data_IF_277648239255
#
_entry.id   IF_277648239255
#
_cell.length_a   1.000
_cell.length_b   1.000
_cell.length_c   1.000
_cell.angle_alpha   90.00
_cell.angle_beta   90.00
_cell.angle_gamma   90.00
#
_symmetry.space_group_name_H-M   'P 1'
#
loop_
_entity.id
_entity.type
_entity.pdbx_description
1 polymer ?
#
# COMPACT_ATOMS: atom_id res chain seq x y z
N UNK A 1 -50.18 0.38 39.84
CA UNK A 1 -48.88 0.29 39.95
C UNK A 1 -48.22 0.46 40.67
N UNK A 2 -47.65 -0.83 40.95
CA UNK A 2 -46.74 -1.82 40.28
C UNK A 2 -44.97 -1.14 40.96
N UNK A 3 -43.97 -1.47 40.89
CA UNK A 3 -43.87 -2.62 42.50
C UNK A 3 -42.49 -2.42 42.71
N UNK A 4 -42.15 -2.99 43.69
CA UNK A 4 -40.94 -3.58 44.57
C UNK A 4 -40.15 -2.38 45.88
N UNK A 5 -40.21 -2.77 46.87
CA UNK A 5 -38.74 -2.93 47.56
C UNK A 5 -38.02 -3.99 47.18
N UNK A 6 -37.03 -3.76 47.12
CA UNK A 6 -35.91 -4.36 48.21
C UNK A 6 -34.73 -3.41 48.40
N UNK A 7 -34.71 -3.97 49.69
CA UNK A 7 -32.99 -3.55 50.54
C UNK A 7 -31.96 -4.39 50.38
N UNK A 8 -30.89 -3.99 51.06
CA UNK A 8 -29.63 -4.80 51.63
C UNK A 8 -28.73 -5.38 50.10
N UNK A 9 -27.46 -5.41 50.13
CA UNK A 9 -26.73 -4.95 51.44
C UNK A 9 -25.37 -6.49 51.16
N UNK A 10 -24.60 -5.89 50.66
CA UNK A 10 -23.43 -6.95 51.19
C UNK A 10 -21.69 -6.50 50.34
N UNK A 11 -20.80 -5.59 51.13
CA UNK A 11 -19.58 -5.38 50.87
C UNK A 11 -19.21 -6.91 51.04
N UNK A 12 -17.98 -7.51 50.19
CA UNK A 12 -17.38 -8.71 50.57
C UNK A 12 -15.96 -9.21 49.70
N UNK A 13 -15.17 -9.08 49.98
CA UNK A 13 -13.87 -9.22 49.62
C UNK A 13 -13.28 -10.41 48.93
N UNK A 14 -12.48 -10.48 48.11
CA UNK A 14 -11.53 -11.36 48.29
C UNK A 14 -11.67 -12.72 47.78
N UNK A 15 -11.85 -13.01 46.60
CA UNK A 15 -10.85 -14.35 46.47
C UNK A 15 -10.12 -14.69 45.30
N UNK A 16 -8.51 -14.76 45.70
CA UNK A 16 -7.76 -14.83 44.96
C UNK A 16 -7.92 -16.99 44.57
N UNK A 17 -7.76 -17.35 43.74
CA UNK A 17 -7.71 -18.60 43.41
C UNK A 17 -7.03 -18.78 41.77
N UNK A 18 -5.20 -19.10 42.59
CA UNK A 18 -4.61 -19.81 41.58
C UNK A 18 -4.65 -20.43 40.53
N UNK A 19 -4.38 -19.38 39.05
CA UNK A 19 -4.11 -21.44 37.97
C UNK A 19 -5.03 -21.86 37.09
N UNK A 20 -5.61 -21.59 36.52
CA UNK A 20 -5.99 -21.96 35.17
C UNK A 20 -6.13 -21.34 34.31
N UNK A 21 -5.37 -22.07 33.06
CA UNK A 21 -5.58 -21.26 31.33
C UNK A 21 -6.14 -20.02 31.41
N UNK A 22 -5.66 -19.00 31.19
CA UNK A 22 -5.79 -17.42 30.49
C UNK A 22 -6.20 -18.47 29.12
N UNK A 23 -7.30 -18.74 28.87
CA UNK A 23 -7.68 -18.38 27.21
C UNK A 23 -7.73 -17.35 27.13
N UNK A 24 -7.09 -16.57 26.53
CA UNK A 24 -7.76 -15.12 26.19
C UNK A 24 -8.74 -15.47 25.07
N UNK A 25 -10.05 -15.45 24.98
CA UNK A 25 -10.74 -15.71 24.27
C UNK A 25 -11.48 -13.84 23.86
N UNK A 26 -10.31 -14.11 23.04
CA UNK A 26 -10.61 -12.46 22.46
C UNK A 26 -11.98 -12.89 21.67
N UNK A 27 -13.20 -12.47 22.53
CA UNK A 27 -14.33 -12.48 21.41
C UNK A 27 -14.18 -11.01 21.05
N UNK A 28 -13.06 -10.42 20.20
CA UNK A 28 -13.43 -9.27 19.52
C UNK A 28 -13.72 -9.98 18.12
N UNK A 29 -14.44 -9.15 17.42
CA UNK A 29 -14.64 -9.16 16.40
C UNK A 29 -13.31 -9.33 15.30
N UNK A 30 -13.35 -9.93 13.84
CA UNK A 30 -12.63 -10.10 12.97
C UNK A 30 -12.43 -8.86 12.31
N UNK A 31 -11.94 -8.16 12.70
CA UNK A 31 -11.87 -6.85 12.54
C UNK A 31 -11.38 -6.60 11.44
N UNK A 32 -12.08 -5.98 10.41
CA UNK A 32 -11.95 -5.87 8.97
C UNK A 32 -10.87 -4.15 8.99
N UNK A 33 -9.84 -4.60 9.54
CA UNK A 33 -8.67 -3.61 9.65
C UNK A 33 -7.93 -3.87 8.60
N UNK A 34 -7.34 -2.62 8.24
CA UNK A 34 -6.42 -2.62 6.73
C UNK A 34 -5.19 -3.51 7.03
N UNK A 35 -4.30 -3.96 6.31
CA UNK A 35 -3.08 -4.64 6.98
C UNK A 35 -2.24 -3.54 6.82
N UNK A 36 -1.28 -4.05 7.89
CA UNK A 36 -0.43 -2.74 8.52
C UNK A 36 1.25 -3.26 6.82
N UNK A 37 2.05 -2.30 6.25
CA UNK A 37 2.74 -2.44 5.05
C UNK A 37 3.65 -3.23 5.67
N UNK A 38 3.64 -4.36 5.16
CA UNK A 38 5.13 -5.06 5.27
C UNK A 38 6.19 -4.56 4.43
N UNK A 39 7.35 -5.36 4.93
CA UNK A 39 8.73 -4.81 4.11
C UNK A 39 8.35 -5.46 2.71
N UNK A 40 9.32 -4.14 1.75
CA UNK A 40 9.42 -4.60 0.64
C UNK A 40 10.06 -5.68 0.43
N UNK A 41 10.08 -6.66 -0.64
CA UNK A 41 10.98 -8.09 -0.79
C UNK A 41 12.35 -7.66 -1.13
N UNK A 42 13.30 -8.14 -0.53
CA UNK A 42 14.68 -7.66 -0.80
C UNK A 42 15.37 -8.22 -2.25
N UNK A 43 15.48 -6.85 -2.79
CA UNK A 43 15.69 -7.03 -4.30
C UNK A 43 17.23 -7.43 -4.33
N UNK A 44 17.01 -8.94 -5.39
CA UNK A 44 18.50 -9.49 -5.93
C UNK A 44 19.11 -7.84 -6.54
N UNK A 45 20.27 -8.23 -6.44
CA UNK A 45 20.89 -7.18 -7.44
C UNK A 45 20.39 -7.63 -9.15
N UNK A 46 20.23 -6.84 -9.13
CA UNK A 46 19.58 -7.35 -10.80
C UNK A 46 20.37 -7.17 -11.76
N UNK A 47 21.38 -8.41 -12.33
CA UNK A 47 22.34 -8.44 -13.26
C UNK A 47 22.24 -7.34 -14.51
N UNK A 48 23.17 -5.97 -14.32
CA UNK A 48 23.09 -5.12 -15.13
C UNK A 48 23.91 -5.39 -16.47
N UNK A 49 23.55 -5.06 -17.32
CA UNK A 49 24.73 -6.22 -18.63
C UNK A 49 25.76 -5.14 -18.99
N UNK A 50 26.68 -5.60 -18.75
CA UNK A 50 28.05 -4.76 -18.81
C UNK A 50 28.51 -4.46 -20.49
N UNK A 51 27.78 -5.21 -21.50
CA UNK A 51 27.88 -4.55 -22.71
C UNK A 51 27.07 -3.35 -23.03
N UNK A 52 25.84 -3.43 -22.40
CA UNK A 52 24.85 -2.73 -22.62
C UNK A 52 23.70 -1.88 -21.48
N UNK A 53 24.79 -1.44 -20.39
CA UNK A 53 24.15 -0.96 -18.99
C UNK A 53 22.72 -0.21 -19.95
N UNK A 54 22.91 0.87 -19.95
CA UNK A 54 21.59 1.81 -20.77
C UNK A 54 20.06 1.01 -21.42
N UNK A 55 20.42 0.10 -22.37
CA UNK A 55 19.50 -0.62 -22.72
C UNK A 55 19.22 -1.67 -22.29
N UNK A 56 19.81 -2.18 -20.91
CA UNK A 56 19.07 -3.14 -19.61
C UNK A 56 18.37 -2.11 -18.84
N UNK A 57 18.74 -0.76 -18.53
CA UNK A 57 18.33 -0.12 -17.54
C UNK A 57 17.00 0.17 -18.22
N UNK A 58 16.45 0.86 -19.65
CA UNK A 58 15.83 0.91 -20.06
C UNK A 58 14.67 0.05 -20.33
N UNK A 59 15.16 -1.08 -20.49
CA UNK A 59 14.04 -2.07 -20.57
C UNK A 59 13.42 -2.47 -19.30
N UNK A 60 14.05 -2.49 -18.37
CA UNK A 60 13.53 -2.76 -17.04
C UNK A 60 12.56 -1.63 -15.89
N UNK A 61 12.96 -0.32 -16.63
CA UNK A 61 12.27 0.65 -16.44
C UNK A 61 10.70 -0.02 -17.27
N UNK A 62 10.98 0.26 -18.24
CA UNK A 62 9.40 0.26 -19.08
C UNK A 62 8.73 -1.30 -18.75
N UNK A 63 9.70 -2.49 -18.41
CA UNK A 63 8.61 -3.66 -17.74
C UNK A 63 8.18 -3.48 -16.61
N UNK A 64 8.71 -2.52 -15.36
CA UNK A 64 7.84 -2.07 -14.74
C UNK A 64 7.45 -1.18 -14.47
N UNK A 65 7.33 -0.25 -15.09
CA UNK A 65 5.86 1.33 -15.65
C UNK A 65 4.71 -0.42 -16.04
N UNK A 66 5.20 -0.88 -16.91
CA UNK A 66 3.90 -1.45 -17.50
C UNK A 66 3.60 -2.51 -16.47
N UNK A 67 4.22 -3.11 -15.21
CA UNK A 67 3.95 -3.92 -14.58
C UNK A 67 2.84 -3.05 -13.37
N UNK A 68 3.07 -1.59 -12.80
CA UNK A 68 2.50 -0.90 -12.74
C UNK A 68 1.17 -0.45 -13.18
N UNK A 69 1.37 -0.28 -14.14
CA UNK A 69 -0.04 0.20 -15.15
C UNK A 69 -0.64 -1.01 -15.23
N UNK A 70 -0.58 -2.93 -15.26
CA UNK A 70 -0.76 -4.11 -14.92
C UNK A 70 -1.78 -4.03 -13.82
N UNK A 71 -1.25 -3.57 -12.66
CA UNK A 71 -1.66 -4.17 -11.51
C UNK A 71 -2.67 -3.05 -11.31
N UNK A 72 -2.67 -1.54 -11.82
CA UNK A 72 -3.52 -0.11 -11.57
C UNK A 72 -4.46 -0.95 -12.35
N UNK A 73 -4.63 -1.40 -13.44
CA UNK A 73 -5.82 -2.00 -14.44
C UNK A 73 -6.30 -3.32 -13.83
N UNK A 74 -5.62 -4.09 -13.29
CA UNK A 74 -6.73 -5.69 -12.51
C UNK A 74 -6.73 -5.20 -11.23
N UNK A 75 -6.65 -3.90 -10.76
CA UNK A 75 -7.73 -3.16 -9.17
C UNK A 75 -9.00 -2.66 -9.69
N UNK A 76 -8.27 -1.88 -10.67
CA UNK A 76 -9.60 -1.03 -11.25
C UNK A 76 -10.64 -2.43 -12.40
N UNK A 77 -10.10 -3.03 -12.78
CA UNK A 77 -11.26 -4.40 -13.19
C UNK A 77 -12.35 -4.97 -11.97
N UNK A 78 -11.65 -5.03 -10.76
CA UNK A 78 -12.32 -5.93 -10.02
C UNK A 78 -12.86 -4.41 -8.94
N UNK A 79 -12.64 -3.11 -9.40
CA UNK A 79 -13.36 -2.12 -8.62
C UNK A 79 -13.85 -0.68 -9.68
N UNK A 80 -14.46 -0.95 -10.64
CA UNK A 80 -14.46 -0.42 -11.72
C UNK A 80 -14.94 1.11 -11.66
N UNK A 81 -15.79 1.65 -10.49
CA UNK A 81 -16.07 3.20 -10.85
C UNK A 81 -15.57 3.75 -9.66
N UNK A 82 -14.33 3.53 -9.52
CA UNK A 82 -12.88 4.80 -8.71
C UNK A 82 -14.22 5.07 -7.54
N UNK A 83 -15.03 4.06 -6.55
CA UNK A 83 -15.78 4.90 -5.43
C UNK A 83 -14.70 3.81 -4.55
N UNK A 84 -15.02 4.65 -3.49
CA UNK A 84 -14.63 3.84 -1.53
C UNK A 84 -15.85 2.46 -1.54
N UNK A 85 -15.12 1.15 -1.93
CA UNK A 85 -15.95 0.36 -1.16
C UNK A 85 -16.44 -0.42 0.39
N UNK A 86 -17.21 -0.65 0.52
CA UNK A 86 -17.69 -1.20 1.95
C UNK A 86 -17.53 -2.50 1.93
N UNK A 87 -17.19 -3.31 0.52
CA UNK A 87 -17.15 -4.78 1.14
C UNK A 87 -15.58 -4.81 2.12
N UNK A 88 -15.65 -6.08 3.12
CA UNK A 88 -14.81 -6.10 3.95
C UNK A 88 -13.34 -6.57 2.95
N UNK A 89 -13.21 -6.67 1.79
CA UNK A 89 -12.46 -7.14 0.79
C UNK A 89 -11.34 -6.08 0.37
N UNK A 90 -12.41 -5.25 -0.07
CA UNK A 90 -11.44 -4.10 -0.32
C UNK A 90 -10.51 -3.32 -0.06
N UNK A 91 -10.09 -3.20 1.27
CA UNK A 91 -9.45 -2.51 2.17
C UNK A 91 -8.25 -3.55 2.20
N UNK A 92 -8.03 -4.81 2.25
CA UNK A 92 -6.77 -5.61 2.13
C UNK A 92 -6.32 -5.78 1.29
N UNK A 93 -7.55 -5.52 -0.19
CA UNK A 93 -7.14 -5.63 -1.40
C UNK A 93 -6.13 -4.13 -1.86
N UNK A 94 -6.95 -3.30 -1.30
CA UNK A 94 -6.61 -1.53 -1.74
C UNK A 94 -5.10 -1.78 -1.40
N UNK A 95 -4.72 -2.29 -0.17
CA UNK A 95 -3.66 -2.14 1.14
C UNK A 95 -2.51 -3.17 -0.12
N UNK A 96 -2.88 -4.71 -0.30
CA UNK A 96 -1.81 -5.03 -1.09
C UNK A 96 -1.24 -4.86 -2.25
N UNK A 97 -2.32 -3.94 -3.23
CA UNK A 97 -2.16 -2.62 -4.54
C UNK A 97 -0.83 -1.91 -4.17
N UNK A 98 -1.61 -1.21 -3.15
CA UNK A 98 -0.57 -0.19 -2.76
C UNK A 98 0.62 -0.51 -2.64
N UNK A 99 0.78 -1.18 -1.58
CA UNK A 99 2.20 -2.01 -1.01
C UNK A 99 2.94 -2.63 -2.42
N UNK A 100 2.32 -3.70 -3.10
CA UNK A 100 2.99 -4.10 -4.26
C UNK A 100 3.88 -2.76 -5.24
N UNK A 101 2.50 -1.80 -5.18
CA UNK A 101 3.19 -1.11 -5.91
C UNK A 101 4.10 -0.24 -5.87
N UNK A 102 4.34 0.41 -4.61
CA UNK A 102 5.15 1.05 -3.51
C UNK A 102 6.74 0.47 -3.62
N UNK A 103 6.20 -1.27 -3.62
CA UNK A 103 7.57 -1.88 -3.09
C UNK A 103 8.42 -1.93 -5.29
N UNK A 104 7.76 -1.79 -6.11
CA UNK A 104 8.34 -2.04 -7.60
C UNK A 104 8.57 -0.35 -7.67
N UNK A 105 8.27 0.59 -7.46
CA UNK A 105 8.78 1.54 -7.43
C UNK A 105 10.00 2.30 -6.81
N UNK A 106 9.74 1.75 -5.04
CA UNK A 106 11.25 1.67 -4.75
C UNK A 106 12.14 0.50 -4.81
N UNK A 107 12.34 -0.34 -5.59
CA UNK A 107 13.02 -0.84 -6.48
C UNK A 107 13.71 -0.25 -7.67
N UNK A 108 12.86 0.30 -8.29
CA UNK A 108 13.02 1.01 -9.39
C UNK A 108 13.94 2.43 -9.28
N UNK A 109 13.69 3.20 -7.81
CA UNK A 109 14.43 4.11 -7.23
C UNK A 109 16.13 3.61 -6.83
N UNK A 110 15.86 2.38 -6.16
CA UNK A 110 17.57 1.62 -5.92
C UNK A 110 17.90 1.27 -7.25
N UNK A 111 17.46 1.72 -8.05
CA UNK A 111 18.71 1.00 -9.59
C UNK A 111 19.17 2.41 -9.80
N UNK A 112 20.67 2.35 -9.69
CA UNK A 112 22.02 3.20 -9.83
C UNK A 112 22.22 3.11 -11.18
N UNK A 113 22.01 4.15 -11.87
CA UNK A 113 22.86 4.29 -13.18
C UNK A 113 24.43 4.66 -12.99
N UNK A 114 25.36 4.93 -13.77
CA UNK A 114 26.17 5.20 -14.26
C UNK A 114 26.55 6.67 -13.96
N UNK A 115 27.44 7.47 -13.97
CA UNK A 115 27.47 9.00 -13.64
C UNK A 115 27.51 9.71 -15.09
N UNK A 116 27.53 9.23 -15.62
CA UNK A 116 26.76 10.00 -17.29
C UNK A 116 25.32 9.64 -18.08
N UNK A 117 24.53 9.32 -16.54
CA UNK A 117 22.98 9.24 -16.85
C UNK A 117 22.68 9.80 -15.39
N UNK A 118 23.04 10.84 -14.39
CA UNK A 118 22.80 11.47 -13.43
C UNK A 118 21.14 12.43 -13.36
N UNK A 119 21.13 13.07 -14.97
CA UNK A 119 19.87 13.74 -15.61
C UNK A 119 18.94 12.93 -15.19
N UNK A 120 18.69 12.26 -16.48
CA UNK A 120 17.63 10.74 -16.31
C UNK A 120 17.57 10.45 -15.09
N UNK A 121 18.37 9.85 -14.00
CA UNK A 121 18.52 9.41 -12.94
C UNK A 121 17.57 10.37 -11.89
N UNK A 122 17.96 11.62 -11.79
CA UNK A 122 17.08 12.46 -11.49
C UNK A 122 15.49 12.76 -11.37
N UNK A 123 15.20 12.90 -12.93
CA UNK A 123 14.17 13.06 -13.15
C UNK A 123 13.36 11.57 -13.01
N UNK A 124 13.76 10.56 -13.17
CA UNK A 124 13.22 9.22 -12.64
C UNK A 124 12.56 9.19 -11.00
N UNK A 125 13.68 9.71 -10.28
CA UNK A 125 13.57 9.84 -8.71
C UNK A 125 12.73 10.04 -8.35
N UNK A 126 12.62 11.43 -9.37
CA UNK A 126 11.39 12.95 -8.55
C UNK A 126 9.91 11.91 -9.26
N UNK A 127 9.95 11.32 -9.81
CA UNK A 127 8.82 11.31 -10.41
C UNK A 127 8.20 9.60 -9.92
N UNK A 128 9.29 8.74 -9.51
CA UNK A 128 9.13 7.37 -8.57
C UNK A 128 9.03 8.31 -6.75
N UNK A 129 9.00 9.58 -6.19
CA UNK A 129 8.96 9.91 -5.12
C UNK A 129 7.65 10.23 -4.99
N UNK A 130 7.00 11.26 -6.17
CA UNK A 130 5.46 11.72 -6.65
C UNK A 130 4.55 10.16 -6.10
N UNK A 131 5.20 9.21 -6.92
CA UNK A 131 3.95 8.20 -7.01
C UNK A 131 4.01 7.35 -5.67
N UNK A 132 5.15 7.30 -5.09
CA UNK A 132 5.58 6.67 -3.47
C UNK A 132 4.54 7.23 -3.00
N UNK A 133 4.60 8.41 -2.99
CA UNK A 133 3.53 9.53 -1.65
C UNK A 133 2.22 9.51 -1.88
N UNK A 134 2.10 9.46 -2.89
CA UNK A 134 0.74 9.19 -4.40
C UNK A 134 0.02 8.19 -3.54
N UNK A 135 0.38 6.89 -3.80
CA UNK A 135 -0.07 5.78 -3.32
C UNK A 135 -0.13 5.81 -1.73
N UNK A 136 1.16 5.97 -1.02
CA UNK A 136 1.32 6.03 0.36
C UNK A 136 -0.06 7.13 1.30
N UNK A 137 -0.76 8.28 0.64
CA UNK A 137 -1.89 9.00 0.41
C UNK A 137 -2.93 8.42 0.60
N UNK A 138 -2.67 7.61 -0.79
CA UNK A 138 -4.34 6.32 -0.99
C UNK A 138 -4.29 5.43 0.00
N UNK A 139 -3.83 4.71 0.42
CA UNK A 139 -3.08 3.95 1.57
C UNK A 139 -4.04 4.50 2.68
N UNK A 140 -3.40 5.66 3.21
CA UNK A 140 -4.16 6.07 4.67
C UNK A 140 -5.21 7.06 4.33
N UNK A 141 -5.64 7.19 3.19
CA UNK A 141 -7.26 7.65 3.14
C UNK A 141 -8.07 6.25 3.08
N UNK A 142 -7.53 5.05 2.62
CA UNK A 142 -8.22 4.06 2.84
C UNK A 142 -7.92 3.50 3.96
N UNK A 143 -6.90 3.49 4.90
CA UNK A 143 -6.88 3.20 5.84
C UNK A 143 -8.35 4.10 7.04
N UNK A 144 -8.13 5.65 7.17
CA UNK A 144 -8.98 6.52 8.12
C UNK A 144 -10.24 6.49 7.49
N UNK A 145 -10.33 6.09 6.45
CA UNK A 145 -11.86 5.83 5.39
C UNK A 145 -12.17 7.20 4.55
N UNK A 146 -11.37 7.87 4.87
CA UNK A 146 -11.14 8.81 4.19
C UNK A 146 -11.78 8.90 2.83
N UNK A 147 -13.35 9.15 2.49
CA UNK A 147 -13.49 8.97 0.87
C UNK A 147 -13.27 10.02 0.11
N UNK A 148 -12.85 11.20 0.51
CA UNK A 148 -12.52 12.34 -0.30
C UNK A 148 -11.04 12.65 -0.78
N UNK A 149 -10.29 11.82 -0.10
CA UNK A 149 -8.59 11.67 -0.04
C UNK A 149 -8.49 10.64 -0.87
N UNK A 150 -9.39 9.12 -0.64
CA UNK A 150 -9.52 7.99 -1.86
C UNK A 150 -9.85 8.72 -2.96
N UNK A 151 -10.93 9.87 -3.26
CA UNK A 151 -11.23 10.47 -5.08
C UNK A 151 -10.13 11.35 -5.49
N UNK A 152 -9.35 11.58 -4.52
CA UNK A 152 -8.05 12.57 -4.81
C UNK A 152 -7.13 11.64 -5.81
N UNK A 153 -7.03 10.95 -4.70
CA UNK A 153 -5.77 9.50 -5.42
C UNK A 153 -6.63 8.69 -6.45
N UNK A 154 -7.79 8.66 -6.79
CA UNK A 154 -8.13 7.75 -7.72
C UNK A 154 -8.27 8.28 -8.91
N UNK A 155 -8.24 9.89 -8.76
CA UNK A 155 -8.07 10.84 -10.23
C UNK A 155 -6.67 10.94 -10.32
N UNK A 156 -5.42 10.79 -9.41
CA UNK A 156 -4.65 11.71 -10.01
C UNK A 156 -3.58 10.05 -10.15
N UNK A 157 -3.73 8.62 -10.18
CA UNK A 157 -3.27 7.48 -10.62
C UNK A 157 -2.72 7.44 -11.53
N UNK A 158 -3.56 7.55 -12.71
CA UNK A 158 -3.37 7.90 -13.75
C UNK A 158 -2.33 8.62 -14.44
N UNK A 159 -1.76 9.97 -13.75
CA UNK A 159 -1.36 11.10 -14.24
C UNK A 159 0.30 10.77 -13.64
N UNK A 160 0.38 9.85 -12.70
CA UNK A 160 1.54 9.53 -11.75
C UNK A 160 2.12 8.40 -12.88
N UNK A 161 1.41 7.63 -12.95
CA UNK A 161 1.62 6.28 -14.40
C UNK A 161 2.12 6.85 -15.54
N UNK A 162 1.65 7.61 -16.15
CA UNK A 162 1.85 8.59 -17.34
C UNK A 162 3.35 9.15 -17.12
N UNK A 163 3.41 9.68 -16.43
CA UNK A 163 4.62 10.32 -16.19
C UNK A 163 5.88 9.39 -15.87
N UNK A 164 5.71 8.32 -15.40
CA UNK A 164 6.68 7.24 -15.43
C UNK A 164 6.70 6.94 -16.79
N UNK A 165 5.86 6.51 -17.33
CA UNK A 165 6.35 5.93 -19.02
C UNK A 165 6.68 7.28 -19.92
N UNK A 166 6.52 8.57 -19.68
CA UNK A 166 7.11 9.70 -20.39
C UNK A 166 8.63 9.62 -20.02
N UNK A 167 9.36 9.26 -18.67
CA UNK A 167 10.23 8.91 -18.46
C UNK A 167 11.25 7.74 -18.88
N UNK A 168 10.49 6.75 -19.30
CA UNK A 168 10.38 5.16 -19.64
C UNK A 168 10.46 5.48 -21.14
N UNK A 169 10.07 6.52 -21.67
CA UNK A 169 10.00 6.23 -22.95
C UNK A 169 10.89 7.60 -23.85
N UNK A 170 11.38 8.40 -22.74
CA UNK A 170 12.34 9.64 -23.29
C UNK A 170 13.70 9.25 -22.93
N UNK A 171 14.13 8.01 -22.60
CA UNK A 171 15.10 8.16 -22.64
C UNK A 171 16.40 7.59 -23.83
N UNK A 172 17.06 8.25 -24.47
CA UNK A 172 17.51 8.34 -25.41
C UNK A 172 18.78 7.12 -26.09
#
# INVERSE_FOLDING_TARGET
>A
MSRWLVSLGAVLACFLVAGVAGMVITCGEADTAMPEPGPCPATSPTPTSRRDPLGWYRVTIQRNADRLYSLTSSFRAEYPDGKFYRSGEFRPDFARYADETVCIAQYLRGLALQPDFAAIETALDHVLDEFIAHQVAGREAVRARNVSEYRTWDRGIEAHLAALRRVGGVMP
#
